data_IF_741644854681
#
_entry.id   IF_741644854681
#
_cell.length_a   1.000
_cell.length_b   1.000
_cell.length_c   1.000
_cell.angle_alpha   90.00
_cell.angle_beta   90.00
_cell.angle_gamma   90.00
#
_symmetry.space_group_name_H-M   'P 1'
#
loop_
_entity.id
_entity.type
_entity.pdbx_description
1 polymer ?
#
# COMPACT_ATOMS: atom_id res chain seq x y z
N UNK A 1 -6.98 -6.46 -23.47
CA UNK A 1 -5.82 -4.73 -23.55
C UNK A 1 -5.46 -4.38 -21.63
N UNK A 2 -4.27 -4.54 -21.25
CA UNK A 2 -4.33 -4.04 -19.77
C UNK A 2 -4.48 -2.64 -19.52
N UNK A 3 -5.23 -2.29 -19.19
CA UNK A 3 -5.54 -0.84 -18.87
C UNK A 3 -3.99 0.01 -18.10
N UNK A 4 -3.58 0.58 -18.45
CA UNK A 4 -2.44 1.11 -17.58
C UNK A 4 -3.30 2.26 -16.74
N UNK A 5 -3.00 2.09 -15.74
CA UNK A 5 -2.77 2.53 -14.39
C UNK A 5 -2.80 4.21 -14.30
N UNK A 6 -3.77 4.86 -14.45
CA UNK A 6 -3.51 6.07 -14.19
C UNK A 6 -3.53 6.92 -12.77
N UNK A 7 -2.64 7.87 -12.52
CA UNK A 7 -2.05 7.86 -10.78
C UNK A 7 -1.99 9.70 -11.30
N UNK A 8 -2.57 10.56 -10.26
CA UNK A 8 -2.22 11.46 -10.06
C UNK A 8 -1.14 12.00 -9.87
N UNK A 9 -0.58 13.14 -10.50
CA UNK A 9 0.19 14.48 -9.90
C UNK A 9 0.35 15.58 -9.75
N UNK A 10 1.41 16.24 -8.94
CA UNK A 10 1.28 17.25 -8.57
C UNK A 10 2.54 17.92 -8.82
N UNK A 11 2.81 18.90 -9.54
CA UNK A 11 3.83 19.58 -9.44
C UNK A 11 4.98 19.99 -8.24
N UNK A 12 6.12 19.64 -7.56
CA UNK A 12 7.04 20.24 -6.99
C UNK A 12 7.40 21.48 -7.28
N UNK A 13 6.78 22.79 -6.05
CA UNK A 13 7.86 24.03 -6.65
C UNK A 13 8.73 24.15 -6.39
N UNK A 14 9.86 23.54 -5.57
CA UNK A 14 11.18 23.56 -5.21
C UNK A 14 11.52 22.78 -6.08
N UNK A 15 11.44 21.52 -6.63
CA UNK A 15 11.94 21.21 -7.85
C UNK A 15 11.70 20.89 -9.27
N UNK A 16 10.06 21.61 -9.59
CA UNK A 16 10.02 21.56 -10.45
C UNK A 16 9.43 20.28 -11.18
N UNK A 17 9.63 19.30 -10.63
CA UNK A 17 9.34 17.94 -11.37
C UNK A 17 7.61 17.49 -10.62
N UNK A 18 7.23 16.45 -12.13
CA UNK A 18 5.89 15.89 -11.29
C UNK A 18 6.15 14.74 -10.31
N UNK A 19 5.73 14.98 -9.05
CA UNK A 19 5.69 13.70 -8.32
C UNK A 19 4.05 13.09 -7.91
N UNK A 20 3.75 11.99 -7.64
CA UNK A 20 3.03 10.88 -7.40
C UNK A 20 2.19 11.58 -6.51
N UNK A 21 1.25 11.69 -6.23
CA UNK A 21 0.14 11.93 -4.87
C UNK A 21 0.76 11.21 -4.31
N UNK A 22 0.03 10.09 -4.37
CA UNK A 22 -0.45 8.54 -3.46
C UNK A 22 1.10 8.15 -2.37
N UNK A 23 2.61 8.85 -3.49
CA UNK A 23 3.66 8.63 -2.84
C UNK A 23 3.80 9.47 -1.71
N UNK A 24 3.29 11.16 -1.88
CA UNK A 24 3.44 11.88 -1.10
C UNK A 24 2.74 11.47 0.43
N UNK A 25 1.35 11.31 0.01
CA UNK A 25 0.73 11.28 1.29
C UNK A 25 1.31 9.67 2.08
N UNK A 26 1.62 8.75 1.27
CA UNK A 26 1.84 7.98 2.19
C UNK A 26 3.12 7.84 2.55
N UNK A 27 4.60 8.85 2.34
CA UNK A 27 5.60 9.30 2.70
C UNK A 27 5.22 9.62 4.04
N UNK A 28 4.08 11.08 4.15
CA UNK A 28 3.61 11.83 5.45
C UNK A 28 2.71 11.15 6.50
N UNK A 29 2.31 10.04 5.61
CA UNK A 29 1.45 9.25 7.11
C UNK A 29 2.39 8.28 7.57
N UNK A 30 3.80 8.27 7.00
CA UNK A 30 4.89 7.17 7.43
C UNK A 30 6.04 8.40 8.73
N UNK A 31 5.48 10.08 8.21
CA UNK A 31 6.42 10.83 8.78
C UNK A 31 8.27 10.42 8.22
N UNK A 32 8.20 10.00 6.94
CA UNK A 32 9.61 9.86 6.43
C UNK A 32 8.90 9.41 4.92
N UNK A 33 10.12 10.08 3.87
CA UNK A 33 10.49 9.66 2.57
C UNK A 33 10.58 8.59 2.37
N UNK A 34 9.47 8.01 1.37
CA UNK A 34 10.00 6.38 0.59
C UNK A 34 10.96 6.17 0.55
N UNK A 35 11.70 4.76 1.12
CA UNK A 35 12.84 4.68 1.24
C UNK A 35 13.03 3.64 -0.46
N UNK A 36 14.52 3.65 -1.42
CA UNK A 36 15.08 3.04 -2.06
C UNK A 36 13.76 1.84 -2.61
N UNK A 37 13.04 1.30 -3.74
CA UNK A 37 12.37 -0.18 -3.33
C UNK A 37 11.38 0.17 -3.05
N UNK A 38 10.55 1.00 -2.01
CA UNK A 38 8.84 1.10 -1.50
C UNK A 38 8.40 1.45 -2.69
N UNK A 39 6.92 0.72 -2.49
CA UNK A 39 5.78 0.65 -3.42
C UNK A 39 4.45 0.96 -3.13
N UNK A 40 3.65 2.08 -3.27
CA UNK A 40 2.31 2.27 -2.30
C UNK A 40 1.81 1.21 -3.33
N UNK A 41 0.87 0.99 -2.63
CA UNK A 41 0.06 -0.40 -3.08
C UNK A 41 -1.77 0.37 -2.51
N UNK A 42 -2.85 0.08 -3.55
CA UNK A 42 -4.06 0.73 -3.51
C UNK A 42 -4.99 -0.16 -3.26
N UNK A 43 -5.12 -0.81 -1.98
CA UNK A 43 -5.94 -1.56 -1.59
C UNK A 43 -7.39 -2.40 -2.56
N UNK A 44 -8.15 -1.28 -2.94
CA UNK A 44 -8.90 -1.46 -3.69
C UNK A 44 -9.33 -1.60 -5.41
N UNK A 45 -7.88 -1.46 -5.46
CA UNK A 45 -7.06 -1.60 -6.98
C UNK A 45 -7.35 -0.26 -7.50
N UNK A 46 -8.02 0.69 -7.03
CA UNK A 46 -8.29 1.62 -7.66
C UNK A 46 -6.96 2.84 -7.33
N UNK A 47 -6.26 2.91 -8.80
CA UNK A 47 -4.61 4.12 -8.77
C UNK A 47 -5.79 5.57 -8.00
N UNK A 48 -7.22 6.11 -8.45
CA UNK A 48 -7.49 7.25 -8.11
C UNK A 48 -7.82 7.50 -6.87
N UNK A 49 -8.34 6.39 -6.01
CA UNK A 49 -8.29 6.88 -4.59
C UNK A 49 -7.45 7.10 -4.02
N UNK A 50 -7.27 8.11 -3.35
CA UNK A 50 -5.95 8.44 -2.58
C UNK A 50 -6.26 8.25 -1.20
N UNK A 51 -7.08 8.02 -0.51
CA UNK A 51 -7.34 7.91 0.86
C UNK A 51 -6.47 7.23 1.64
N UNK A 52 -5.58 8.14 2.78
CA UNK A 52 -4.78 7.28 3.17
C UNK A 52 -4.92 6.07 3.68
N UNK A 53 -6.20 5.68 4.27
CA UNK A 53 -6.54 4.12 4.49
C UNK A 53 -6.86 3.03 3.32
N UNK A 54 -6.60 3.73 2.21
CA UNK A 54 -6.53 2.97 0.89
C UNK A 54 -5.10 2.82 0.50
N UNK A 55 -4.34 3.36 0.72
CA UNK A 55 -2.85 3.26 0.43
C UNK A 55 -1.77 2.56 2.06
N UNK A 56 -1.12 1.34 1.33
CA UNK A 56 -0.39 0.36 2.06
C UNK A 56 1.23 0.58 1.23
N UNK A 57 2.17 0.79 2.33
CA UNK A 57 3.73 0.74 1.84
C UNK A 57 4.37 -0.43 1.97
N UNK A 58 4.48 -1.02 0.35
CA UNK A 58 5.37 -2.32 0.49
C UNK A 58 6.63 -2.50 0.38
N UNK A 59 7.66 -3.36 0.85
CA UNK A 59 8.93 -3.14 1.05
C UNK A 59 9.70 -3.33 -0.44
N UNK A 60 8.88 -3.70 -1.44
CA UNK A 60 9.01 -4.48 -2.69
C UNK A 60 8.61 -3.75 -4.03
N UNK A 61 8.80 -4.19 -5.23
CA UNK A 61 7.82 -4.49 -6.46
C UNK A 61 7.53 -6.41 -6.50
N UNK A 62 8.38 -7.03 -5.81
CA UNK A 62 7.81 -8.26 -6.12
C UNK A 62 6.77 -8.42 -5.11
N UNK A 63 6.69 -7.99 -3.66
CA UNK A 63 5.80 -8.29 -2.59
C UNK A 63 4.75 -7.41 -3.03
N UNK A 64 4.69 -6.43 -3.72
CA UNK A 64 3.16 -5.30 -4.46
C UNK A 64 2.79 -6.58 -5.28
N UNK A 65 3.58 -7.15 -6.10
CA UNK A 65 2.90 -8.15 -7.33
C UNK A 65 2.04 -9.75 -6.66
N UNK A 66 3.07 -9.83 -5.71
CA UNK A 66 2.45 -10.83 -5.05
C UNK A 66 1.05 -10.66 -4.11
N UNK A 67 1.01 -9.54 -3.63
CA UNK A 67 -0.34 -8.86 -3.05
C UNK A 67 -1.16 -8.68 -3.96
N UNK A 68 -0.72 -8.26 -5.07
CA UNK A 68 -1.80 -7.65 -6.22
C UNK A 68 -2.21 -9.02 -6.67
N UNK A 69 -2.09 -10.23 -7.23
CA UNK A 69 -2.17 -11.32 -7.37
C UNK A 69 -2.87 -12.04 -6.33
N UNK A 70 -2.92 -12.26 -4.94
CA UNK A 70 -3.62 -12.75 -3.90
C UNK A 70 -5.01 -11.71 -3.73
N UNK A 71 -4.96 -10.19 -3.51
CA UNK A 71 -6.12 -9.32 -3.81
C UNK A 71 -7.22 -9.84 -4.65
N UNK A 72 -6.86 -10.27 -6.30
CA UNK A 72 -7.39 -10.32 -7.01
C UNK A 72 -8.22 -11.70 -6.93
N UNK A 73 -7.17 -12.68 -6.55
CA UNK A 73 -7.88 -13.93 -6.46
C UNK A 73 -9.22 -14.06 -5.26
N UNK A 74 -8.84 -12.81 -4.34
CA UNK A 74 -10.14 -13.03 -2.94
C UNK A 74 -11.53 -12.20 -3.66
N UNK A 75 -10.55 -11.45 -4.66
CA UNK A 75 -12.19 -10.68 -5.72
C UNK A 75 -12.81 -11.62 -6.27
N UNK A 76 -12.49 -12.43 -6.84
CA UNK A 76 -12.88 -13.91 -7.31
C UNK A 76 -13.51 -14.64 -6.87
N UNK A 77 -12.98 -14.56 -5.55
CA UNK A 77 -14.04 -15.89 -4.55
C UNK A 77 -12.87 -17.19 -4.58
N UNK A 78 -11.82 -16.71 -4.84
CA UNK A 78 -10.61 -17.75 -4.70
C UNK A 78 -10.14 -17.64 -3.32
N UNK A 79 -10.41 -18.38 -2.45
CA UNK A 79 -9.48 -18.18 -1.12
C UNK A 79 -8.03 -18.58 -1.21
N UNK A 80 -7.04 -18.17 -1.29
CA UNK A 80 -5.97 -18.64 -0.74
C UNK A 80 -5.95 -20.17 -0.22
N UNK A 81 -4.77 -20.73 0.34
CA UNK A 81 -4.71 -21.87 0.54
C UNK A 81 -4.79 -21.95 2.06
N UNK A 82 -3.81 -20.52 2.54
CA UNK A 82 -3.99 -20.23 4.14
C UNK A 82 -4.04 -18.80 4.38
N UNK A 83 -5.88 -18.14 4.01
CA UNK A 83 -6.59 -16.98 4.51
C UNK A 83 -5.89 -16.65 5.70
N UNK A 84 -5.67 -17.22 6.91
CA UNK A 84 -5.05 -16.69 8.11
C UNK A 84 -4.19 -16.21 7.83
N UNK A 85 -3.24 -16.33 7.26
CA UNK A 85 -1.43 -15.69 7.01
C UNK A 85 -1.63 -14.42 6.21
N UNK A 86 -3.00 -13.97 6.05
CA UNK A 86 -3.42 -12.39 5.52
C UNK A 86 -3.97 -11.61 6.60
N UNK A 87 -4.10 -12.69 7.65
CA UNK A 87 -5.04 -11.66 9.08
C UNK A 87 -3.95 -10.38 9.55
N UNK A 88 -2.65 -10.64 9.06
CA UNK A 88 -2.12 -9.33 9.55
C UNK A 88 -1.34 -8.66 8.24
N UNK A 89 -2.06 -8.87 7.53
CA UNK A 89 -2.25 -7.46 6.52
C UNK A 89 -3.39 -7.06 6.67
N UNK A 90 -4.47 -7.56 7.08
CA UNK A 90 -5.94 -7.10 6.90
C UNK A 90 -5.93 -6.10 8.45
N UNK A 91 -6.03 -7.42 9.75
CA UNK A 91 -6.01 -6.28 10.69
C UNK A 91 -4.38 -5.75 11.03
N UNK A 92 -4.59 -4.54 10.69
CA UNK A 92 -3.65 -3.40 10.96
C UNK A 92 -3.50 -3.66 12.42
N UNK A 93 -2.54 -3.79 12.76
CA UNK A 93 -1.77 -3.74 14.04
C UNK A 93 -1.40 -2.80 14.21
N UNK A 94 -1.82 -1.67 14.62
CA UNK A 94 -1.58 -0.34 15.06
C UNK A 94 -0.72 -0.10 16.28
N UNK A 95 -0.67 -1.27 16.63
CA UNK A 95 0.19 -1.70 18.06
C UNK A 95 1.31 -1.95 17.96
N UNK A 96 2.72 -0.89 17.98
CA UNK A 96 3.90 -1.43 18.29
C UNK A 96 4.27 -2.80 19.22
N UNK A 97 4.91 -3.50 18.98
CA UNK A 97 5.58 -4.94 19.17
C UNK A 97 5.48 -4.47 21.10
N UNK A 98 5.92 -3.51 21.57
CA UNK A 98 5.75 -3.09 22.41
C UNK A 98 4.50 -3.15 23.59
N UNK A 99 3.12 -2.63 22.31
CA UNK A 99 1.71 -2.36 23.10
C UNK A 99 1.16 -3.84 22.92
N UNK A 100 1.60 -4.65 21.89
CA UNK A 100 1.40 -6.29 21.73
C UNK A 100 1.88 -7.16 22.91
N UNK A 101 3.14 -6.49 23.34
CA UNK A 101 3.42 -7.45 24.72
C UNK A 101 3.03 -6.80 26.03
N UNK A 102 3.16 -5.83 26.46
CA UNK A 102 2.24 -4.88 27.54
C UNK A 102 0.67 -5.02 27.78
N UNK A 103 0.15 -6.44 27.66
CA UNK A 103 -0.97 -7.02 27.92
C UNK A 103 -1.32 -7.81 29.06
N UNK A 104 -1.27 -7.08 30.17
CA UNK A 104 -1.09 -8.22 31.45
C UNK A 104 -2.34 -9.18 31.83
#
# INVERSE_FOLDING_TARGET
MRNRKSYRKLKNKQTGRAELVHRQIAAARLGRPLWPGEVVHHLDGDSTNNSLDNLFVLPSQGFHAHMEHVLRLERRGQPHLFPEMLRGIRERQTVTLFEAILVD
#
